data_IF_298395103215
#
_entry.id   IF_298395103215
#
_cell.length_a   1.000
_cell.length_b   1.000
_cell.length_c   1.000
_cell.angle_alpha   90.00
_cell.angle_beta   90.00
_cell.angle_gamma   90.00
#
_symmetry.space_group_name_H-M   'P 1'
#
loop_
_entity.id
_entity.type
_entity.pdbx_description
1 polymer ?
#
# COMPACT_ATOMS: atom_id res chain seq x y z
N UNK A 1 16.98 -8.28 -10.64
CA UNK A 1 16.34 -7.16 -10.72
C UNK A 1 14.78 -7.87 -11.40
N UNK A 2 14.12 -8.22 -10.83
CA UNK A 2 12.38 -8.05 -11.50
C UNK A 2 11.78 -7.07 -11.77
N UNK A 3 11.46 -6.98 -12.94
CA UNK A 3 10.74 -5.86 -13.65
C UNK A 3 9.08 -5.69 -13.10
N UNK A 4 8.74 -5.08 -13.04
CA UNK A 4 7.49 -5.05 -12.68
C UNK A 4 6.61 -5.81 -13.73
N UNK A 5 6.76 -5.84 -15.14
CA UNK A 5 6.32 -6.86 -16.12
C UNK A 5 6.80 -8.32 -15.42
N UNK A 6 7.38 -8.73 -14.34
CA UNK A 6 7.40 -9.86 -13.75
C UNK A 6 6.95 -10.26 -12.40
N UNK A 7 5.51 -9.63 -12.13
CA UNK A 7 5.28 -9.57 -10.94
C UNK A 7 4.08 -10.38 -10.71
N UNK A 8 3.05 -10.71 -11.84
CA UNK A 8 2.31 -11.59 -12.27
C UNK A 8 2.73 -12.86 -12.39
N UNK A 9 3.74 -13.18 -13.33
CA UNK A 9 4.94 -14.47 -13.57
C UNK A 9 5.14 -14.97 -11.97
N UNK A 10 5.82 -14.33 -11.06
CA UNK A 10 6.16 -14.96 -9.98
C UNK A 10 5.29 -14.90 -9.11
N UNK A 11 3.52 -14.88 -8.99
CA UNK A 11 2.55 -15.32 -8.05
C UNK A 11 1.91 -14.08 -7.44
N UNK A 12 2.47 -12.96 -7.31
CA UNK A 12 2.17 -11.76 -7.03
C UNK A 12 0.88 -11.29 -7.32
N UNK A 13 -0.36 -11.73 -6.52
CA UNK A 13 -1.90 -10.73 -7.40
C UNK A 13 -1.88 -9.65 -6.00
N UNK A 14 -2.21 -8.23 -6.53
CA UNK A 14 -2.99 -7.51 -5.94
C UNK A 14 -4.22 -7.94 -5.19
N UNK A 15 -4.85 -7.45 -3.78
CA UNK A 15 -5.73 -8.19 -3.05
C UNK A 15 -6.96 -7.13 -3.90
N UNK A 16 -7.13 -6.21 -4.46
CA UNK A 16 -7.84 -5.61 -5.24
C UNK A 16 -8.74 -6.18 -6.69
N UNK A 17 -7.66 -7.10 -7.08
CA UNK A 17 -8.12 -8.54 -8.24
C UNK A 17 -8.50 -9.86 -7.97
N UNK A 18 -8.10 -9.84 -6.80
CA UNK A 18 -8.33 -11.14 -5.70
C UNK A 18 -9.76 -10.89 -5.59
N UNK A 19 -10.12 -9.42 -5.12
CA UNK A 19 -11.57 -9.04 -4.58
C UNK A 19 -12.38 -8.89 -5.91
N UNK A 20 -11.86 -9.13 -7.25
CA UNK A 20 -12.97 -8.53 -8.25
C UNK A 20 -13.32 -7.06 -7.98
N UNK A 21 -12.32 -6.13 -7.47
CA UNK A 21 -12.74 -4.80 -7.75
C UNK A 21 -11.68 -4.26 -9.12
N UNK A 22 -12.18 -3.16 -9.57
CA UNK A 22 -11.57 -1.84 -10.10
C UNK A 22 -10.56 -1.08 -9.64
N UNK A 23 -9.61 -0.83 -9.78
CA UNK A 23 -8.92 0.55 -9.45
C UNK A 23 -9.16 1.54 -10.22
N UNK A 24 -9.37 2.69 -9.87
CA UNK A 24 -9.41 3.83 -10.86
C UNK A 24 -8.35 4.76 -9.90
N UNK A 25 -8.20 4.66 -9.25
CA UNK A 25 -6.59 5.36 -8.63
C UNK A 25 -5.56 4.46 -7.70
N UNK A 26 -5.00 4.88 -8.22
CA UNK A 26 -3.32 4.22 -7.82
C UNK A 26 -2.62 5.09 -6.86
N UNK A 27 -2.21 5.49 -5.74
CA UNK A 27 -1.16 6.64 -5.13
C UNK A 27 -0.38 5.58 -4.31
N UNK A 28 0.82 5.84 -4.84
CA UNK A 28 2.51 5.97 -4.51
C UNK A 28 2.66 6.88 -3.77
N UNK A 29 3.21 6.14 -2.25
CA UNK A 29 3.73 6.59 -1.08
C UNK A 29 4.99 6.40 -1.12
N UNK A 30 6.41 6.70 -1.55
CA UNK A 30 7.97 6.48 -1.61
C UNK A 30 7.88 7.28 -0.43
N UNK A 31 8.09 6.43 0.81
CA UNK A 31 9.19 6.80 1.75
C UNK A 31 10.77 6.13 1.89
N UNK A 32 11.23 7.56 2.14
CA UNK A 32 12.85 7.68 2.60
C UNK A 32 12.70 7.27 3.92
N UNK A 33 13.79 7.60 4.30
CA UNK A 33 14.36 7.95 5.66
C UNK A 33 13.69 8.92 6.62
N UNK A 34 11.73 9.13 5.87
CA UNK A 34 11.12 10.18 6.97
C UNK A 34 10.76 9.54 8.36
N UNK A 35 10.62 10.33 9.03
CA UNK A 35 10.17 10.55 10.60
C UNK A 35 8.69 9.72 10.30
N UNK A 36 8.52 9.18 11.23
CA UNK A 36 6.90 8.58 11.30
C UNK A 36 5.93 9.28 11.29
N UNK A 37 6.29 10.76 12.06
CA UNK A 37 5.27 11.78 11.85
C UNK A 37 5.30 12.65 10.50
N UNK A 38 5.51 12.13 9.52
CA UNK A 38 5.75 12.91 8.10
C UNK A 38 4.63 11.86 7.93
N UNK A 39 5.52 10.22 7.59
CA UNK A 39 4.31 9.52 7.34
C UNK A 39 2.90 9.18 7.70
N UNK A 40 3.03 9.73 8.83
CA UNK A 40 1.66 9.72 9.58
C UNK A 40 0.61 11.38 8.97
N UNK A 41 1.39 12.18 8.67
CA UNK A 41 0.75 13.75 8.26
C UNK A 41 0.34 13.13 6.88
N UNK A 42 0.63 12.23 6.03
CA UNK A 42 0.51 12.05 4.80
C UNK A 42 -0.73 10.92 4.36
N UNK A 43 -0.04 10.01 5.49
CA UNK A 43 -1.51 8.80 5.43
C UNK A 43 -2.62 9.73 5.59
N UNK A 44 -2.56 11.07 6.96
CA UNK A 44 -3.70 11.29 7.11
C UNK A 44 -4.33 11.90 6.24
N UNK A 45 -3.78 12.87 5.30
CA UNK A 45 -4.44 13.58 3.98
C UNK A 45 -4.68 12.49 2.89
N UNK A 46 -4.12 11.26 2.99
CA UNK A 46 -4.82 10.78 1.87
C UNK A 46 -6.07 10.28 2.29
N UNK A 47 -6.30 9.77 3.71
CA UNK A 47 -6.98 9.21 4.00
C UNK A 47 -8.38 9.99 3.95
N UNK A 48 -8.30 11.31 4.07
CA UNK A 48 -9.00 12.74 4.09
C UNK A 48 -9.77 12.47 3.05
N UNK A 49 -8.40 12.69 1.83
CA UNK A 49 -9.20 12.94 0.52
C UNK A 49 -10.06 11.70 -0.04
N UNK A 50 -9.62 10.87 0.37
CA UNK A 50 -10.21 9.18 -0.06
C UNK A 50 -11.98 9.40 0.82
N UNK A 51 -12.16 9.92 1.71
CA UNK A 51 -13.47 9.75 2.63
C UNK A 51 -13.76 11.80 1.30
N UNK A 52 -13.14 12.50 1.42
CA UNK A 52 -13.84 13.71 0.61
C UNK A 52 -14.31 12.68 -0.70
N UNK A 53 -13.88 12.30 -1.38
CA UNK A 53 -14.24 11.65 -2.41
C UNK A 53 -15.34 10.66 -2.26
N UNK A 54 -15.53 9.93 -1.10
CA UNK A 54 -16.70 8.98 -0.99
C UNK A 54 -17.59 10.04 0.02
N UNK A 55 -17.42 11.12 0.09
CA UNK A 55 -18.57 11.87 0.86
C UNK A 55 -19.41 12.79 -0.86
N UNK A 56 -19.17 12.32 -2.01
CA UNK A 56 -19.83 12.81 -3.08
C UNK A 56 -21.52 12.47 -3.29
N UNK A 57 -22.41 12.90 -3.39
CA UNK A 57 -23.08 12.53 -4.11
C UNK A 57 -23.83 12.74 -5.17
N UNK A 58 -23.20 13.30 -6.20
CA UNK A 58 -23.37 13.66 -7.80
C UNK A 58 -21.73 13.59 -8.33
N UNK A 59 -21.22 11.77 -8.26
CA UNK A 59 -20.19 11.55 -9.13
C UNK A 59 -20.76 10.39 -9.52
N UNK A 60 -20.53 9.61 -10.43
CA UNK A 60 -20.76 8.83 -11.05
C UNK A 60 -19.80 7.68 -10.52
N UNK A 61 -18.10 8.19 -10.73
CA UNK A 61 -17.55 7.50 -10.28
C UNK A 61 -16.82 7.24 -9.10
N UNK A 62 -17.19 8.43 -7.94
CA UNK A 62 -17.12 8.88 -6.40
C UNK A 62 -18.47 8.40 -5.98
N UNK A 63 -18.51 7.65 -4.35
CA UNK A 63 -19.44 7.48 -3.83
C UNK A 63 -18.66 6.78 -2.48
N UNK A 64 -20.16 6.23 -1.37
CA UNK A 64 -19.66 5.67 -0.07
C UNK A 64 -18.57 4.53 -0.36
N UNK A 65 -18.82 4.06 -1.38
CA UNK A 65 -18.26 2.85 -2.29
C UNK A 65 -16.85 3.09 -2.91
N UNK A 66 -16.48 4.43 -2.83
CA UNK A 66 -15.26 5.12 -3.68
C UNK A 66 -14.03 4.67 -3.02
N UNK A 67 -14.32 4.13 -2.00
CA UNK A 67 -12.51 3.70 -1.44
C UNK A 67 -11.95 2.75 -1.69
N UNK A 68 -13.10 1.78 -2.26
CA UNK A 68 -13.24 -0.10 -2.78
C UNK A 68 -12.18 0.37 -4.28
N UNK A 69 -12.43 1.17 -4.96
CA UNK A 69 -11.75 1.84 -6.19
C UNK A 69 -10.15 2.05 -5.84
N UNK A 70 -9.74 2.53 -4.81
CA UNK A 70 -8.56 3.43 -4.26
C UNK A 70 -7.54 2.42 -3.97
N UNK A 71 -6.35 2.03 -4.44
CA UNK A 71 -5.44 1.50 -3.99
C UNK A 71 -4.02 2.18 -3.18
N UNK A 72 -3.74 2.01 -2.69
CA UNK A 72 -2.85 3.06 -2.16
C UNK A 72 -1.45 2.19 -1.44
N UNK A 73 -0.29 2.23 -2.13
CA UNK A 73 1.12 1.65 -2.34
C UNK A 73 2.16 2.30 -1.54
N UNK A 74 2.52 1.55 -0.36
CA UNK A 74 4.00 2.44 0.40
C UNK A 74 4.79 1.30 -0.37
N UNK A 75 5.77 2.19 -0.43
CA UNK A 75 7.56 2.11 -1.17
C UNK A 75 8.03 2.48 -0.32
N UNK A 76 8.81 1.66 0.75
CA UNK A 76 10.27 1.98 1.40
C UNK A 76 11.54 1.62 0.34
N UNK A 77 12.22 2.38 0.22
CA UNK A 77 13.53 2.15 -0.71
C UNK A 77 14.76 2.73 0.69
N UNK A 78 15.46 2.04 0.27
CA UNK A 78 16.83 1.95 1.48
C UNK A 78 16.94 1.14 2.66
N UNK A 79 17.71 0.41 2.45
CA UNK A 79 18.45 -0.60 3.36
C UNK A 79 18.42 -1.00 5.18
N UNK A 80 17.49 -1.48 5.31
CA UNK A 80 17.77 -2.57 6.96
C UNK A 80 17.05 -1.99 7.79
N UNK A 81 16.41 -1.25 8.09
CA UNK A 81 14.88 -1.02 9.22
C UNK A 81 14.30 0.29 8.64
N UNK A 82 13.04 -0.38 8.35
CA UNK A 82 11.87 0.61 8.32
C UNK A 82 11.41 0.57 10.10
N UNK A 83 11.21 2.20 10.46
CA UNK A 83 11.50 2.58 11.96
C UNK A 83 10.26 1.94 12.73
N UNK A 84 10.34 1.37 14.01
CA UNK A 84 9.60 0.45 14.75
C UNK A 84 8.18 0.78 14.60
N UNK A 85 8.61 2.11 15.05
CA UNK A 85 6.88 3.37 14.87
C UNK A 85 6.36 2.99 13.70
N UNK A 86 6.97 3.44 12.54
CA UNK A 86 6.19 3.37 11.06
C UNK A 86 5.40 1.89 11.09
N UNK A 87 6.22 0.82 11.37
CA UNK A 87 5.71 -0.74 11.20
C UNK A 87 4.37 -0.60 12.23
N UNK A 88 4.82 0.14 13.73
CA UNK A 88 3.41 0.25 14.51
C UNK A 88 2.40 0.78 14.10
N UNK A 89 2.51 2.45 13.62
CA UNK A 89 1.77 2.38 12.05
C UNK A 89 1.04 2.09 11.52
N UNK A 90 1.62 1.24 10.39
CA UNK A 90 0.94 0.47 9.79
C UNK A 90 0.85 -1.03 10.24
N UNK A 91 0.48 -1.51 11.52
CA UNK A 91 -0.12 -1.75 12.20
C UNK A 91 -1.23 -1.57 12.57
N UNK A 92 -1.33 -0.65 13.12
CA UNK A 92 -2.72 0.24 13.94
C UNK A 92 -3.53 0.53 12.85
N UNK A 93 -2.99 0.76 11.65
CA UNK A 93 -4.15 0.88 9.80
C UNK A 93 -4.33 -0.57 9.65
N UNK A 94 -4.18 -1.49 10.14
CA UNK A 94 -4.06 -3.07 9.26
C UNK A 94 -3.01 -3.17 8.02
N UNK A 95 -2.59 -2.47 7.86
CA UNK A 95 -1.85 -2.99 6.68
C UNK A 95 -0.73 -3.79 6.97
N UNK A 96 -0.25 -3.48 8.23
CA UNK A 96 1.09 -5.09 8.31
C UNK A 96 1.03 -5.34 9.84
N UNK A 97 0.80 -6.83 9.80
CA UNK A 97 0.63 -7.85 10.59
C UNK A 97 1.46 -8.61 10.73
N UNK A 98 2.76 -8.32 12.23
CA UNK A 98 3.91 -8.97 12.43
C UNK A 98 3.44 -10.88 12.33
N UNK A 99 4.22 -11.34 11.24
CA UNK A 99 4.48 -12.52 11.21
C UNK A 99 3.50 -13.19 9.92
N UNK A 100 2.64 -12.26 9.09
CA UNK A 100 2.25 -12.14 7.62
C UNK A 100 3.53 -12.30 6.50
N UNK A 101 4.40 -11.76 7.13
CA UNK A 101 5.46 -10.79 6.35
C UNK A 101 5.65 -12.38 5.00
N UNK A 102 5.28 -12.12 3.77
CA UNK A 102 5.96 -12.98 3.04
C UNK A 102 6.80 -12.57 2.61
N UNK A 103 7.84 -13.00 2.71
CA UNK A 103 9.49 -12.66 2.43
C UNK A 103 10.13 -13.55 1.01
N UNK A 104 9.12 -14.96 1.02
CA UNK A 104 9.62 -15.36 -0.64
C UNK A 104 8.03 -15.82 -1.19
N UNK A 105 7.88 -15.98 -2.21
CA UNK A 105 6.88 -16.75 -2.71
C UNK A 105 8.09 -17.93 -3.71
N UNK A 106 7.80 -19.02 -4.12
CA UNK A 106 8.75 -20.03 -4.53
C UNK A 106 9.96 -20.06 -4.15
N UNK A 107 10.17 -20.16 -2.74
CA UNK A 107 11.78 -20.55 -2.21
C UNK A 107 13.08 -20.30 -2.72
N UNK A 108 13.02 -19.10 -4.22
CA UNK A 108 14.39 -18.89 -4.22
C UNK A 108 14.18 -17.52 -3.26
N UNK A 109 15.47 -18.03 -2.32
CA UNK A 109 15.88 -16.46 -1.52
C UNK A 109 16.15 -15.27 -2.27
N UNK A 110 16.18 -14.36 -1.86
CA UNK A 110 16.02 -12.94 -2.57
C UNK A 110 17.68 -12.78 -1.87
N UNK A 111 18.96 -12.72 -2.77
CA UNK A 111 20.25 -12.57 -2.68
C UNK A 111 20.13 -11.57 -1.83
N UNK A 112 21.21 -11.30 -0.42
CA UNK A 112 21.32 -9.65 -0.05
C UNK A 112 22.27 -9.18 -0.60
N UNK A 113 21.98 -7.83 -0.74
CA UNK A 113 22.55 -6.48 -0.85
C UNK A 113 23.15 -5.67 -0.79
#
# INVERSE_FOLDING_TARGET
TSGPDDFEDKGYMLRQRIYGRTTEMFIVLTMYNEDEVLFAKTWKAVVKNITHMCSKKNSDMWGPDGWKKVVVCVVADGRTKIHPRTLTLLGVIGAYQDGVLKTSINNEGTPPH
#
